data_IF_535792801942
#
_entry.id   IF_535792801942
#
_cell.length_a   1.000
_cell.length_b   1.000
_cell.length_c   1.000
_cell.angle_alpha   90.00
_cell.angle_beta   90.00
_cell.angle_gamma   90.00
#
_symmetry.space_group_name_H-M   'P 1'
#
loop_
_entity.id
_entity.type
_entity.pdbx_description
1 polymer ?
#
# COMPACT_ATOMS: atom_id res chain seq x y z
N UNK A 1 -32.49 -2.90 -9.60
CA UNK A 1 -32.15 -1.32 -9.60
C UNK A 1 -30.73 -1.56 -8.50
N UNK A 2 -29.69 -1.18 -8.53
CA UNK A 2 -28.43 -0.64 -7.69
C UNK A 2 -28.24 0.33 -7.62
N UNK A 3 -29.65 1.40 -6.49
CA UNK A 3 -29.28 2.67 -6.10
C UNK A 3 -28.54 2.77 -4.64
N UNK A 4 -27.04 2.50 -4.68
CA UNK A 4 -26.48 2.60 -3.27
C UNK A 4 -24.73 2.63 -3.43
N UNK A 5 -24.23 4.29 -4.04
CA UNK A 5 -22.97 4.78 -3.42
C UNK A 5 -22.82 6.44 -4.09
N UNK A 6 -23.34 7.52 -4.02
CA UNK A 6 -23.49 8.42 -4.86
C UNK A 6 -22.54 9.72 -4.27
N UNK A 7 -22.05 9.06 -2.31
CA UNK A 7 -21.72 10.12 -1.78
C UNK A 7 -20.53 9.69 -1.00
N UNK A 8 -20.36 8.11 -1.15
CA UNK A 8 -19.19 7.53 -0.12
C UNK A 8 -17.58 7.83 -0.77
N UNK A 9 -16.87 8.57 0.07
CA UNK A 9 -15.34 8.97 0.10
C UNK A 9 -14.58 7.55 -0.43
N UNK A 10 -13.84 7.48 -1.24
CA UNK A 10 -13.16 6.19 -1.90
C UNK A 10 -12.27 5.60 -0.76
N UNK A 11 -11.98 4.61 -0.76
CA UNK A 11 -10.94 4.08 0.05
C UNK A 11 -9.80 4.29 -0.31
N UNK A 12 -8.60 4.94 0.45
CA UNK A 12 -7.17 5.06 -0.23
C UNK A 12 -6.14 3.89 0.15
N UNK A 13 -6.71 2.95 -0.23
CA UNK A 13 -6.25 1.44 -0.26
C UNK A 13 -7.34 0.63 -0.96
N UNK A 14 -6.52 -0.76 -1.28
CA UNK A 14 -7.07 -1.78 -1.71
C UNK A 14 -7.00 -3.07 -1.14
N UNK A 15 -7.48 -4.31 -1.36
CA UNK A 15 -7.32 -5.48 -0.60
C UNK A 15 -6.48 -5.93 -1.45
N UNK A 16 -6.13 -6.12 -2.81
CA UNK A 16 -5.55 -6.80 -3.96
C UNK A 16 -4.69 -5.48 -4.84
N UNK A 17 -3.26 -5.88 -4.44
CA UNK A 17 -2.48 -4.82 -5.71
C UNK A 17 -2.66 -5.66 -7.09
N UNK A 18 -3.69 -4.68 -7.78
CA UNK A 18 -3.78 -4.91 -9.05
C UNK A 18 -2.95 -4.56 -9.70
N UNK A 19 -1.94 -4.36 -9.44
CA UNK A 19 -1.10 -3.06 -10.59
C UNK A 19 0.02 -4.18 -10.60
N UNK A 20 0.42 -5.31 -10.42
CA UNK A 20 1.69 -6.56 -10.75
C UNK A 20 0.88 -7.18 -11.82
N UNK A 21 2.35 -7.18 -12.86
CA UNK A 21 2.11 -8.36 -13.64
C UNK A 21 2.13 -9.79 -13.12
N UNK A 22 0.80 -10.51 -13.75
CA UNK A 22 1.09 -11.75 -13.36
C UNK A 22 0.45 -11.87 -11.51
N UNK A 23 -0.49 -10.76 -11.50
CA UNK A 23 -1.24 -10.50 -9.99
C UNK A 23 -2.05 -11.87 -9.65
N UNK A 24 -1.57 -12.55 -8.64
CA UNK A 24 -1.78 -13.80 -8.34
C UNK A 24 -3.01 -13.79 -8.02
N UNK A 25 -4.48 -13.91 -7.73
CA UNK A 25 -5.86 -13.88 -7.06
C UNK A 25 -5.55 -15.03 -6.26
N UNK A 26 -4.42 -15.69 -5.86
CA UNK A 26 -4.74 -16.49 -5.55
C UNK A 26 -5.30 -16.85 -3.85
N UNK A 27 -6.66 -17.91 -4.15
CA UNK A 27 -7.65 -17.40 -3.17
C UNK A 27 -7.69 -18.07 -1.76
N UNK A 28 -6.30 -18.56 -1.53
CA UNK A 28 -6.01 -19.61 -0.21
C UNK A 28 -6.39 -20.91 -0.74
N UNK A 29 -5.76 -21.43 -1.86
CA UNK A 29 -5.85 -23.21 -1.80
C UNK A 29 -5.63 -23.91 -0.69
N UNK A 30 -4.53 -23.45 0.41
CA UNK A 30 -4.38 -23.97 1.66
C UNK A 30 -5.82 -24.83 2.50
N UNK A 31 -6.83 -23.91 2.39
CA UNK A 31 -8.08 -25.00 2.83
C UNK A 31 -8.69 -26.39 2.41
N UNK A 32 -8.17 -26.21 0.78
CA UNK A 32 -7.97 -27.06 -0.43
C UNK A 32 -7.36 -28.17 -0.15
N UNK A 33 -5.93 -28.22 0.47
CA UNK A 33 -4.98 -28.86 0.83
C UNK A 33 -5.27 -29.41 2.37
N UNK A 34 -5.41 -28.39 3.54
CA UNK A 34 -6.04 -28.89 4.54
C UNK A 34 -6.61 -30.14 4.61
N UNK A 35 -7.95 -29.75 3.81
CA UNK A 35 -8.77 -31.07 3.88
C UNK A 35 -8.15 -32.17 3.23
N UNK A 36 -7.37 -32.30 2.10
CA UNK A 36 -6.54 -33.46 1.48
C UNK A 36 -5.72 -34.08 2.68
N UNK A 37 -5.46 -33.74 3.33
CA UNK A 37 -4.19 -33.74 4.27
C UNK A 37 -5.18 -34.61 5.63
N UNK A 38 -6.48 -34.22 6.29
CA UNK A 38 -7.43 -35.23 7.15
C UNK A 38 -7.58 -36.32 6.53
N UNK A 39 -6.85 -37.38 6.28
CA UNK A 39 -7.31 -38.56 5.84
C UNK A 39 -8.12 -39.00 7.32
N UNK A 40 -9.82 -38.84 6.62
CA UNK A 40 -10.83 -39.03 7.81
C UNK A 40 -11.16 -40.46 7.64
N UNK A 41 -10.72 -41.51 8.69
CA UNK A 41 -11.30 -42.44 9.19
C UNK A 41 -12.87 -42.12 10.17
N UNK A 42 -13.26 -41.45 10.17
CA UNK A 42 -14.37 -40.48 11.02
C UNK A 42 -15.28 -39.52 10.43
N UNK A 43 -16.07 -39.73 9.54
CA UNK A 43 -16.95 -38.41 9.04
C UNK A 43 -17.69 -37.28 9.62
N UNK A 44 -17.75 -37.73 10.96
CA UNK A 44 -18.57 -37.15 11.94
C UNK A 44 -17.67 -35.83 12.26
N UNK A 45 -16.36 -35.87 12.29
CA UNK A 45 -15.28 -34.61 12.38
C UNK A 45 -15.33 -33.75 11.49
N UNK A 46 -15.33 -34.38 9.81
CA UNK A 46 -15.48 -33.42 8.70
C UNK A 46 -16.47 -32.29 8.70
N UNK A 47 -17.66 -32.32 9.44
CA UNK A 47 -18.85 -31.81 9.59
C UNK A 47 -18.83 -30.41 9.93
N UNK A 48 -17.59 -30.40 11.07
CA UNK A 48 -17.40 -29.58 12.36
C UNK A 48 -16.02 -29.00 12.01
N UNK A 49 -15.64 -28.35 11.00
CA UNK A 49 -14.66 -27.71 10.77
C UNK A 49 -14.38 -26.18 11.21
N UNK A 50 -14.06 -25.62 11.70
CA UNK A 50 -13.34 -24.26 11.76
C UNK A 50 -13.29 -23.36 10.69
N UNK A 51 -14.09 -22.48 9.98
CA UNK A 51 -14.12 -21.69 9.03
C UNK A 51 -12.94 -20.75 9.03
N UNK A 52 -12.38 -21.28 9.07
CA UNK A 52 -10.79 -19.88 8.85
C UNK A 52 -10.65 -18.95 8.21
N UNK A 53 -10.74 -17.48 8.67
CA UNK A 53 -10.87 -16.32 7.79
C UNK A 53 -9.21 -16.23 6.83
N UNK A 54 -10.01 -15.64 5.85
CA UNK A 54 -8.32 -15.37 4.60
C UNK A 54 -7.26 -15.17 5.21
N UNK A 55 -6.60 -15.33 4.84
CA UNK A 55 -5.49 -14.98 4.98
C UNK A 55 -5.09 -13.46 4.55
N UNK A 56 -4.78 -12.77 5.44
CA UNK A 56 -4.35 -11.75 5.48
C UNK A 56 -3.04 -10.88 4.88
N UNK A 57 -3.09 -10.86 3.09
CA UNK A 57 -1.61 -10.99 2.50
C UNK A 57 -0.96 -9.17 2.25
N UNK A 58 -1.64 -8.58 3.35
CA UNK A 58 -1.53 -7.16 3.51
C UNK A 58 -2.26 -6.22 2.75
N UNK A 59 -2.58 -5.15 2.43
CA UNK A 59 -3.03 -3.81 1.90
C UNK A 59 -1.97 -3.04 0.77
N UNK A 60 -2.88 -2.78 -0.62
CA UNK A 60 -2.20 -2.34 -1.07
C UNK A 60 -2.35 -0.74 -1.11
N UNK A 61 -1.19 -0.04 -0.10
CA UNK A 61 -1.73 1.68 0.00
C UNK A 61 -1.32 2.52 -1.05
N UNK A 62 -0.89 1.85 -2.52
CA UNK A 62 -0.72 2.62 -3.35
C UNK A 62 -1.65 3.80 -3.32
N UNK A 63 -2.68 3.97 -3.65
CA UNK A 63 -3.88 4.69 -3.60
C UNK A 63 -3.50 6.13 -2.96
N UNK A 64 -3.59 5.80 -1.36
CA UNK A 64 -2.98 6.57 -0.30
C UNK A 64 -1.38 7.73 -0.71
N UNK A 65 -0.61 6.77 -1.52
CA UNK A 65 0.52 7.49 -1.20
C UNK A 65 0.55 8.37 -2.39
N UNK A 66 -0.22 8.00 -3.88
CA UNK A 66 -0.87 9.12 -4.68
C UNK A 66 -1.36 10.44 -4.34
N UNK A 67 -2.35 10.22 -3.27
CA UNK A 67 -3.24 11.08 -2.71
C UNK A 67 -2.14 11.76 -1.45
N UNK A 68 -1.69 11.30 -1.07
CA UNK A 68 -0.80 12.47 -0.26
C UNK A 68 0.27 13.30 -0.75
N UNK A 69 1.10 12.20 -1.81
CA UNK A 69 1.86 13.39 -2.71
C UNK A 69 1.46 14.89 -3.87
N UNK A 70 -0.27 14.30 -4.23
CA UNK A 70 -0.81 15.63 -4.47
C UNK A 70 -1.41 16.25 -3.45
N UNK A 71 -1.13 16.24 -2.61
CA UNK A 71 -1.97 16.77 -1.26
C UNK A 71 -0.92 17.72 -1.16
N UNK A 72 0.30 18.12 -1.48
CA UNK A 72 1.44 18.98 -1.07
C UNK A 72 1.22 20.34 -1.04
N UNK A 73 1.56 20.65 -0.22
CA UNK A 73 1.07 22.50 -0.15
C UNK A 73 -0.11 22.79 0.71
N UNK A 74 -0.59 22.22 1.56
CA UNK A 74 -2.32 21.87 1.88
C UNK A 74 -2.10 21.48 3.52
N UNK A 75 -2.57 22.44 4.25
CA UNK A 75 -2.97 21.80 6.05
C UNK A 75 -3.06 20.20 6.40
N UNK A 76 -1.80 20.04 7.35
CA UNK A 76 -1.78 18.56 7.28
C UNK A 76 -3.15 17.99 8.35
N UNK A 77 -3.28 18.50 9.01
CA UNK A 77 -4.49 18.31 9.93
C UNK A 77 -5.95 18.07 9.28
N UNK A 78 -5.90 18.63 7.95
CA UNK A 78 -7.33 18.25 7.21
C UNK A 78 -7.12 16.99 6.00
N UNK A 79 -5.75 16.88 6.04
CA UNK A 79 -5.74 15.62 5.19
C UNK A 79 -5.52 14.53 6.04
N UNK A 80 -4.73 14.55 7.36
CA UNK A 80 -4.64 13.79 8.08
C UNK A 80 -6.38 13.10 8.56
N UNK A 81 -6.95 14.11 9.15
CA UNK A 81 -8.51 13.76 8.89
C UNK A 81 -9.28 12.96 8.29
N UNK A 82 -9.11 14.02 7.18
CA UNK A 82 -9.82 12.84 5.75
C UNK A 82 -8.88 11.45 5.44
N UNK A 83 -7.89 11.57 5.92
CA UNK A 83 -7.37 10.27 5.24
C UNK A 83 -7.96 9.08 6.34
N UNK A 84 -7.40 9.47 7.85
CA UNK A 84 -8.01 9.19 8.89
C UNK A 84 -9.79 8.05 8.71
N UNK A 85 -10.53 9.03 8.03
CA UNK A 85 -11.98 8.62 7.73
C UNK A 85 -11.88 7.06 6.33
N UNK A 86 -10.76 7.41 5.40
CA UNK A 86 -10.71 6.68 4.31
C UNK A 86 -9.51 5.15 4.36
N UNK A 87 -8.69 5.38 5.75
CA UNK A 87 -8.02 4.21 5.99
C UNK A 87 -8.88 3.28 7.07
N UNK A 88 -7.85 2.26 7.35
CA UNK A 88 -8.41 0.97 7.95
C UNK A 88 -7.38 1.10 8.93
N UNK A 89 -5.93 1.75 8.54
CA UNK A 89 -4.70 1.76 10.07
C UNK A 89 -4.03 3.23 9.44
N UNK A 90 -3.69 3.86 10.18
CA UNK A 90 -3.22 5.04 10.14
C UNK A 90 -1.38 5.14 9.87
N UNK A 91 -0.78 3.73 10.50
CA UNK A 91 0.62 3.46 10.22
C UNK A 91 0.95 3.60 8.46
N UNK A 92 0.54 3.49 7.53
CA UNK A 92 0.92 3.72 6.24
C UNK A 92 1.18 4.84 5.78
N UNK A 93 0.74 6.10 6.61
CA UNK A 93 1.00 7.57 6.15
C UNK A 93 2.28 7.74 7.00
N UNK A 94 2.52 7.46 7.71
CA UNK A 94 4.15 7.47 8.75
C UNK A 94 4.86 6.57 7.74
N UNK A 95 4.31 5.83 6.97
CA UNK A 95 5.71 4.75 6.09
C UNK A 95 6.77 6.28 4.71
N UNK A 96 5.52 7.53 4.54
CA UNK A 96 6.07 8.35 3.56
C UNK A 96 6.08 9.92 4.18
N UNK A 97 5.31 10.09 5.27
CA UNK A 97 4.94 11.06 5.78
C UNK A 97 6.35 11.57 7.36
N UNK A 98 6.60 12.43 7.32
CA UNK A 98 7.83 12.55 8.64
C UNK A 98 7.47 13.38 8.96
N UNK A 99 7.08 13.22 10.20
CA UNK A 99 7.02 14.68 11.27
C UNK A 99 7.73 14.67 12.16
N UNK A 100 9.24 14.12 12.18
CA UNK A 100 9.88 14.64 12.43
C UNK A 100 11.45 14.85 11.85
N UNK A 101 12.62 15.65 12.23
CA UNK A 101 13.17 16.20 11.14
C UNK A 101 14.45 14.83 10.82
N UNK A 102 14.72 14.20 11.64
CA UNK A 102 15.44 13.31 11.66
C UNK A 102 14.71 12.18 11.41
N UNK A 103 13.58 12.02 10.28
CA UNK A 103 12.53 10.95 9.57
C UNK A 103 12.88 11.44 8.16
N UNK A 104 13.07 12.55 7.85
CA UNK A 104 12.90 13.07 6.57
C UNK A 104 14.08 12.09 6.00
N UNK A 105 13.19 11.80 4.79
CA UNK A 105 13.75 11.40 3.68
C UNK A 105 13.55 11.76 2.08
N UNK A 106 14.64 12.04 1.55
CA UNK A 106 14.41 12.64 0.17
C UNK A 106 13.58 11.53 -0.70
N UNK A 107 14.16 10.22 -0.88
CA UNK A 107 13.16 9.23 -1.34
C UNK A 107 13.23 8.30 -0.15
N UNK A 108 11.98 7.26 -0.85
CA UNK A 108 11.90 6.20 0.05
C UNK A 108 10.89 5.26 -0.60
N UNK A 109 11.56 4.11 0.03
CA UNK A 109 11.44 2.70 -0.91
C UNK A 109 10.47 2.06 -0.47
N UNK A 110 9.03 1.83 -0.52
CA UNK A 110 8.36 1.13 0.11
C UNK A 110 7.73 -0.29 -0.88
N UNK A 111 8.47 -1.67 0.33
CA UNK A 111 8.23 -3.14 -0.32
C UNK A 111 9.79 -2.81 -0.38
N UNK A 112 10.25 -3.46 -1.78
CA UNK A 112 11.07 -3.72 -2.55
C UNK A 112 11.49 -3.10 -3.74
N UNK A 113 10.57 -2.60 -4.43
CA UNK A 113 11.19 -1.91 -5.68
C UNK A 113 10.00 -0.58 -6.25
N UNK A 114 9.47 -0.12 -5.19
CA UNK A 114 8.68 0.47 -5.69
C UNK A 114 8.67 2.23 -4.99
N UNK A 115 9.39 3.17 -5.03
CA UNK A 115 9.79 4.57 -4.78
C UNK A 115 8.83 5.47 -4.70
N UNK A 116 8.65 6.82 -3.97
CA UNK A 116 8.21 7.53 -4.03
C UNK A 116 9.12 8.78 -2.93
N UNK A 117 8.58 10.19 -3.35
CA UNK A 117 9.40 11.65 -2.84
C UNK A 117 8.90 11.58 -1.51
N UNK A 118 9.77 11.60 -0.40
CA UNK A 118 9.49 11.57 0.87
C UNK A 118 8.82 12.91 1.26
N UNK A 119 7.78 13.11 2.26
CA UNK A 119 6.89 13.88 2.42
C UNK A 119 7.30 14.32 3.90
N UNK A 120 7.10 15.69 4.75
CA UNK A 120 7.31 15.99 6.05
C UNK A 120 6.21 17.27 6.06
N UNK A 121 5.93 17.38 7.58
CA UNK A 121 5.14 18.50 7.96
C UNK A 121 5.86 19.41 8.25
N UNK A 122 6.23 20.51 7.72
CA UNK A 122 6.78 21.82 8.41
C UNK A 122 6.37 22.52 9.43
N UNK A 123 6.73 23.46 10.18
CA UNK A 123 6.58 24.47 11.63
C UNK A 123 4.87 24.73 11.43
N UNK A 124 4.57 25.27 10.25
CA UNK A 124 3.54 25.78 9.89
C UNK A 124 2.29 24.38 9.76
N UNK A 125 2.59 23.52 9.94
CA UNK A 125 1.58 21.98 10.09
C UNK A 125 1.40 22.02 8.26
N UNK A 126 2.06 22.86 7.27
CA UNK A 126 1.66 22.00 6.32
C UNK A 126 2.66 21.04 5.68
N UNK A 127 1.81 20.07 4.42
CA UNK A 127 2.36 18.95 4.35
C UNK A 127 3.56 19.43 3.00
N UNK A 128 4.83 18.83 3.25
CA UNK A 128 5.79 19.66 2.41
C UNK A 128 6.22 18.23 1.30
N UNK A 129 7.31 18.48 0.43
CA UNK A 129 8.09 17.43 -0.48
C UNK A 129 9.58 17.83 0.29
N UNK A 130 9.70 16.78 1.19
CA UNK A 130 11.32 17.10 1.20
C UNK A 130 12.57 17.28 0.49
N UNK A 131 12.34 16.97 -0.36
CA UNK A 131 13.07 17.59 -1.92
C UNK A 131 12.62 17.68 -3.11
N UNK A 132 12.09 18.96 -3.47
CA UNK A 132 10.74 18.97 -4.75
C UNK A 132 12.04 18.99 -6.16
N UNK A 133 12.79 18.67 -6.12
CA UNK A 133 13.64 18.38 -7.30
C UNK A 133 13.84 16.93 -7.73
N UNK A 134 13.43 15.90 -6.69
CA UNK A 134 13.84 14.26 -6.72
C UNK A 134 13.13 13.93 -7.61
N UNK A 135 13.40 12.68 -8.59
CA UNK A 135 12.77 12.50 -9.98
C UNK A 135 13.23 10.76 -9.95
N UNK A 136 12.65 10.29 -10.69
CA UNK A 136 13.13 8.79 -10.92
C UNK A 136 14.33 8.35 -11.65
N UNK A 137 14.82 9.44 -12.21
CA UNK A 137 16.77 9.46 -12.47
C UNK A 137 17.00 9.20 -10.92
N UNK A 138 16.96 9.72 -9.98
CA UNK A 138 17.73 9.41 -8.63
C UNK A 138 17.33 8.14 -8.07
N UNK A 139 16.58 7.41 -8.61
CA UNK A 139 16.25 6.06 -8.13
C UNK A 139 17.67 4.99 -8.42
N UNK A 140 18.40 4.59 -7.19
CA UNK A 140 19.30 3.62 -7.85
C UNK A 140 18.74 2.27 -7.90
N UNK A 141 18.56 2.03 -8.81
CA UNK A 141 18.46 0.27 -9.43
C UNK A 141 19.27 -0.34 -9.07
N UNK A 142 19.39 -1.20 -8.42
CA UNK A 142 20.36 -1.94 -8.18
C UNK A 142 20.14 -3.23 -8.70
N UNK A 143 19.21 -4.28 -9.29
CA UNK A 143 19.16 -5.12 -10.02
C UNK A 143 18.57 -5.14 -11.61
N UNK A 144 18.81 -5.88 -12.65
CA UNK A 144 18.23 -5.97 -13.80
C UNK A 144 17.15 -6.62 -13.62
N UNK A 145 16.66 -7.60 -12.98
CA UNK A 145 15.87 -8.49 -12.51
C UNK A 145 14.68 -7.69 -12.43
N UNK A 146 14.40 -7.24 -11.25
CA UNK A 146 13.05 -6.04 -10.56
C UNK A 146 12.52 -5.19 -11.44
N UNK A 147 11.29 -5.13 -11.00
CA UNK A 147 10.95 -3.64 -11.90
C UNK A 147 11.21 -2.71 -10.82
N UNK A 148 11.95 -1.86 -11.14
CA UNK A 148 11.67 -0.45 -10.05
C UNK A 148 10.73 0.43 -10.51
N UNK A 149 9.81 1.10 -9.78
CA UNK A 149 9.42 2.36 -10.22
C UNK A 149 9.55 3.53 -9.21
N UNK A 150 9.17 4.75 -9.73
CA UNK A 150 8.72 5.75 -9.18
C UNK A 150 7.55 6.20 -9.23
N UNK A 151 6.71 6.71 -8.43
CA UNK A 151 5.60 6.87 -8.45
C UNK A 151 4.55 6.23 -8.93
N UNK A 152 5.04 5.04 -9.01
CA UNK A 152 4.62 4.03 -10.36
C UNK A 152 4.79 3.64 -11.47
N UNK A 153 5.94 5.09 -12.09
CA UNK A 153 6.52 5.00 -13.41
C UNK A 153 7.68 3.94 -13.74
N UNK A 154 8.06 3.00 -14.10
CA UNK A 154 9.18 2.41 -14.42
C UNK A 154 10.15 2.99 -14.60
N UNK A 155 11.27 2.72 -13.46
CA UNK A 155 12.69 3.78 -14.13
C UNK A 155 13.68 2.48 -14.63
N UNK A 156 13.93 3.22 -15.39
CA UNK A 156 15.10 2.33 -16.46
C UNK A 156 16.12 2.02 -15.90
N UNK A 157 16.66 0.72 -16.08
CA UNK A 157 18.28 0.62 -14.92
C UNK A 157 19.26 1.17 -16.04
N UNK A 158 20.38 1.98 -15.48
CA UNK A 158 21.15 2.69 -16.29
C UNK A 158 22.88 2.20 -15.63
N UNK A 159 23.23 1.83 -16.89
CA UNK A 159 24.38 1.13 -17.08
C UNK A 159 25.64 2.10 -16.72
#
# INVERSE_FOLDING_TARGET
MRTHQQNKSRKLYRSVNTTTRHHSNNPGAEYRWERNRKKVGDDLLAKRGTMRGQQKRGRDYTPLFYFLIKQAGKPWDEIFSEVCGRLDTTEPVFWLVALHEHQRRDLVCIGESSFYPGLFVDENGILQQVNPSISGKDVKVTCRCCTHTYIGEPVPWMD
#
